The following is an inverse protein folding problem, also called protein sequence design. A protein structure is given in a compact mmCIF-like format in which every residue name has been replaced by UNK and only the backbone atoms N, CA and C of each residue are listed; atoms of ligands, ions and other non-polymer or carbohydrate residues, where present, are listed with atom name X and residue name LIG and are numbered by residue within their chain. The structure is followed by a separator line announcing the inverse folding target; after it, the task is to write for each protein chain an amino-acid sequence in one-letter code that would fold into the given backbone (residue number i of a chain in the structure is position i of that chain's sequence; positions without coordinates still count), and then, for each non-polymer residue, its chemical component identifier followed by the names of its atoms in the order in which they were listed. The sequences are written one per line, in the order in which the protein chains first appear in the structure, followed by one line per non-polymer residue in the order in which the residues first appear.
data_IF_983997180211
#
_entry.id   IF_983997180211
#
_cell.length_a   1.000
_cell.length_b   1.000
_cell.length_c   1.000
_cell.angle_alpha   90.00
_cell.angle_beta   90.00
_cell.angle_gamma   90.00
#
_symmetry.space_group_name_H-M   'P 1'
#
loop_
_entity.id
_entity.type
_entity.pdbx_description
1 polymer ?
#
# COMPACT_ATOMS: atom_id res chain seq x y z
N UNK A 1 1.16 -0.24 7.98
CA UNK A 1 -0.07 -0.76 7.34
C UNK A 1 -0.85 -0.10 7.21
N UNK A 2 -1.41 0.96 8.15
CA UNK A 2 -2.91 1.91 7.71
C UNK A 2 -3.14 2.74 6.22
N UNK A 3 -1.75 3.00 5.88
CA UNK A 3 -1.58 3.37 4.48
C UNK A 3 -2.38 2.30 3.47
N UNK A 4 -1.78 1.52 3.38
CA UNK A 4 -2.00 0.18 2.63
C UNK A 4 -4.15 -0.23 2.55
N UNK A 5 -4.53 0.16 4.15
CA UNK A 5 -5.73 -0.70 4.30
C UNK A 5 -6.43 0.79 3.60
N UNK A 6 -6.18 2.17 3.80
CA UNK A 6 -6.61 3.61 3.34
C UNK A 6 -6.81 3.21 1.87
N UNK A 7 -5.75 2.82 0.78
CA UNK A 7 -5.70 2.94 -0.30
C UNK A 7 -6.16 1.70 -0.48
N UNK A 8 -6.85 0.70 -0.15
CA UNK A 8 -7.51 -0.49 -0.47
C UNK A 8 -9.13 0.06 -0.31
N UNK A 9 -9.18 0.81 0.75
CA UNK A 9 -10.50 1.23 0.99
C UNK A 9 -10.89 2.39 -0.34
N UNK A 10 -9.86 3.32 -0.95
CA UNK A 10 -9.97 4.62 -2.30
C UNK A 10 -10.12 3.27 -2.87
N UNK A 11 -9.73 2.21 -3.35
CA UNK A 11 -9.73 1.80 -4.57
C UNK A 11 -10.84 1.05 -5.20
N UNK A 12 -11.22 -0.18 -4.37
CA UNK A 12 -12.49 -0.92 -4.08
C UNK A 12 -13.44 -0.60 -2.89
N UNK A 13 -13.71 0.70 -2.51
CA UNK A 13 -14.32 1.10 -1.82
C UNK A 13 -14.86 0.74 -0.35
N UNK A 14 -15.42 1.40 0.71
CA UNK A 14 -15.13 0.92 2.26
C UNK A 14 -16.49 -0.32 2.02
N UNK A 15 -17.65 -0.30 0.97
CA UNK A 15 -18.76 -1.36 1.05
C UNK A 15 -18.50 -2.28 0.29
N UNK A 16 -17.50 -2.64 -0.26
CA UNK A 16 -16.84 -3.96 -1.40
C UNK A 16 -15.83 -4.46 -0.69
N UNK A 17 -15.10 -3.99 0.33
CA UNK A 17 -13.38 -4.64 0.90
C UNK A 17 -14.53 -5.85 2.03
N UNK A 18 -15.50 -5.65 3.21
CA UNK A 18 -16.17 -7.06 3.65
C UNK A 18 -16.49 -8.05 2.48
N UNK A 19 -17.21 -7.58 1.56
CA UNK A 19 -17.63 -8.25 0.40
C UNK A 19 -16.36 -9.22 0.28
N UNK A 20 -15.30 -9.04 -0.66
CA UNK A 20 -13.61 -9.33 -1.02
C UNK A 20 -13.66 -9.95 0.07
N UNK A 21 -13.23 -9.68 1.36
CA UNK A 21 -12.87 -10.57 2.39
C UNK A 21 -13.55 -11.86 2.41
N UNK A 22 -14.98 -11.78 2.69
CA UNK A 22 -15.70 -12.94 2.48
C UNK A 22 -15.58 -14.07 1.69
N UNK A 23 -15.35 -13.24 0.00
CA UNK A 23 -14.74 -14.29 -0.96
C UNK A 23 -13.74 -14.65 -1.01
N UNK A 24 -12.59 -14.25 -0.67
CA UNK A 24 -11.17 -14.79 -0.63
C UNK A 24 -11.51 -15.78 0.79
N UNK A 25 -11.69 -15.49 1.57
CA UNK A 25 -12.07 -16.04 2.97
C UNK A 25 -12.31 -17.73 3.35
N UNK A 26 -13.80 -17.68 2.19
CA UNK A 26 -14.71 -18.95 1.79
C UNK A 26 -13.79 -19.48 0.84
N UNK A 27 -12.91 -18.98 -0.57
CA UNK A 27 -12.09 -19.21 -1.67
C UNK A 27 -11.17 -20.43 -0.68
N UNK A 28 -10.01 -19.86 0.09
CA UNK A 28 -9.25 -20.27 1.68
C UNK A 28 -9.88 -21.46 2.09
N UNK A 29 -11.08 -21.34 2.46
CA UNK A 29 -11.60 -22.64 3.15
C UNK A 29 -11.55 -23.88 2.16
N UNK A 30 -12.10 -23.74 0.82
CA UNK A 30 -12.26 -24.30 -0.41
C UNK A 30 -11.55 -25.22 -0.76
N UNK A 31 -10.21 -24.93 -0.86
CA UNK A 31 -8.59 -24.84 -1.19
C UNK A 31 -8.38 -25.73 -0.07
N UNK A 32 -8.52 -25.04 0.86
CA UNK A 32 -8.09 -26.22 2.14
C UNK A 32 -8.45 -27.85 2.31
N UNK A 33 -9.70 -27.36 1.97
CA UNK A 33 -10.76 -29.00 2.21
C UNK A 33 -10.45 -29.05 1.41
N UNK A 34 -10.26 -28.95 -0.67
CA UNK A 34 -10.08 -29.49 -1.53
C UNK A 34 -7.85 -30.30 -1.20
N UNK A 35 -7.84 -29.75 -0.69
CA UNK A 35 -5.94 -29.91 -0.42
C UNK A 35 -5.94 -31.14 0.46
N UNK A 36 -6.63 -31.62 1.83
CA UNK A 36 -6.85 -32.49 2.52
C UNK A 36 -7.51 -33.73 2.04
N UNK A 37 -8.96 -33.44 1.34
CA UNK A 37 -9.41 -34.57 0.24
C UNK A 37 -8.28 -35.42 -0.31
N UNK A 38 -7.52 -34.65 -0.93
CA UNK A 38 -6.70 -34.99 -2.37
C UNK A 38 -5.92 -35.66 -1.49
N UNK A 39 -5.25 -35.38 -0.34
CA UNK A 39 -4.09 -35.95 0.46
C UNK A 39 -4.68 -37.50 0.29
N UNK A 40 -5.99 -37.20 1.39
CA UNK A 40 -6.68 -38.66 1.37
C UNK A 40 -6.33 -39.50 0.69
N UNK A 41 -7.10 -39.08 -0.99
CA UNK A 41 -7.22 -39.91 -1.88
C UNK A 41 -5.91 -40.75 -2.32
N UNK A 42 -5.11 -39.56 -2.41
CA UNK A 42 -3.36 -39.86 -3.20
C UNK A 42 -2.93 -41.31 -1.94
N UNK A 43 -3.41 -41.00 -0.77
CA UNK A 43 -2.46 -41.71 0.34
C UNK A 43 -3.48 -43.14 0.53
N UNK A 44 -4.64 -43.24 -0.37
CA UNK A 44 -5.32 -44.64 -0.22
C UNK A 44 -5.41 -45.11 -1.38
N UNK A 45 -4.97 -44.75 -2.81
CA UNK A 45 -4.47 -45.33 -3.89
C UNK A 45 -3.43 -45.88 -4.49
N UNK A 46 -1.84 -44.86 -3.74
CA UNK A 46 -0.68 -45.00 -4.00
C UNK A 46 0.21 -45.67 -3.62
N UNK A 47 -0.53 -46.15 -2.05
CA UNK A 47 -0.05 -46.70 -0.70
C UNK A 47 0.92 -46.19 -0.30
N UNK A 48 1.93 -46.35 0.88
CA UNK A 48 3.02 -46.01 1.32
C UNK A 48 3.55 -45.14 1.13
N UNK A 49 4.57 -45.78 -0.11
CA UNK A 49 4.95 -45.26 -1.07
C UNK A 49 5.26 -43.26 -1.75
N UNK A 50 4.22 -43.00 -1.25
CA UNK A 50 3.83 -41.62 -1.66
C UNK A 50 3.61 -40.51 -0.28
N UNK A 51 3.68 -41.12 0.90
CA UNK A 51 4.20 -40.60 2.01
C UNK A 51 5.16 -39.30 2.15
N UNK A 52 6.03 -39.34 0.86
CA UNK A 52 7.12 -38.64 1.23
C UNK A 52 7.14 -37.84 0.26
N UNK A 53 6.91 -37.43 -0.94
CA UNK A 53 6.30 -36.60 -1.73
C UNK A 53 5.10 -35.68 -2.10
N UNK A 54 4.57 -35.24 -0.50
CA UNK A 54 3.89 -34.23 -0.97
C UNK A 54 4.09 -33.73 0.96
N UNK A 55 3.82 -31.94 1.16
CA UNK A 55 3.50 -31.85 2.35
C UNK A 55 4.33 -31.03 2.98
N UNK A 56 5.92 -30.68 2.66
CA UNK A 56 6.33 -29.98 3.25
C UNK A 56 6.51 -28.22 2.82
N UNK A 57 5.73 -28.30 1.53
CA UNK A 57 5.62 -27.06 0.48
C UNK A 57 4.28 -26.77 0.17
N UNK A 58 3.46 -27.49 0.57
CA UNK A 58 2.08 -27.40 0.31
C UNK A 58 0.97 -26.40 1.44
N UNK A 59 1.60 -26.25 2.94
CA UNK A 59 0.99 -25.55 3.34
C UNK A 59 0.91 -24.05 2.99
N UNK A 60 -0.14 -23.63 2.61
CA UNK A 60 0.06 -22.04 1.82
C UNK A 60 0.09 -20.85 3.35
N UNK A 61 0.30 -21.67 4.68
CA UNK A 61 1.14 -20.43 5.23
C UNK A 61 2.54 -20.81 5.43
N UNK A 62 2.90 -21.56 5.52
CA UNK A 62 4.37 -21.95 5.59
C UNK A 62 4.93 -21.30 4.13
N UNK A 63 4.36 -22.08 3.07
CA UNK A 63 4.77 -20.94 1.87
C UNK A 63 4.92 -19.62 1.81
N UNK A 64 3.78 -18.79 2.18
CA UNK A 64 3.74 -17.58 2.25
C UNK A 64 4.77 -16.97 3.50
N UNK A 65 4.91 -17.82 4.63
CA UNK A 65 6.03 -17.93 5.84
C UNK A 65 7.58 -17.65 5.24
N UNK A 66 7.84 -18.65 3.93
CA UNK A 66 9.32 -18.69 3.28
C UNK A 66 9.54 -17.96 2.36
N UNK A 67 7.76 -17.38 2.08
CA UNK A 67 7.72 -15.75 0.66
C UNK A 67 8.36 -14.55 1.38
N UNK A 68 7.52 -14.66 2.94
CA UNK A 68 7.73 -13.31 3.69
C UNK A 68 9.23 -13.42 4.26
N UNK A 69 9.76 -14.01 4.13
CA UNK A 69 10.95 -14.44 5.17
C UNK A 69 12.31 -14.60 3.92
N UNK A 70 12.07 -14.52 2.45
CA UNK A 70 12.78 -14.20 1.12
C UNK A 70 13.00 -13.22 0.96
N UNK A 71 14.13 -12.88 1.12
CA UNK A 71 14.37 -10.91 1.33
C UNK A 71 14.31 -10.82 -0.51
N UNK A 72 13.99 -11.68 -1.15
CA UNK A 72 13.89 -11.54 -3.03
C UNK A 72 12.38 -9.98 -3.50
N UNK A 73 11.67 -10.20 -2.77
CA UNK A 73 10.28 -9.44 -2.76
C UNK A 73 10.34 -7.69 -2.09
N UNK A 74 11.73 -7.40 -2.08
CA UNK A 74 11.86 -6.35 -1.93
C UNK A 74 11.01 -5.55 -0.80
N UNK A 75 10.67 -6.17 0.44
CA UNK A 75 9.20 -6.64 1.02
C UNK A 75 10.07 -5.86 2.28
N UNK A 76 11.61 -6.01 2.49
CA UNK A 76 12.24 -4.82 3.12
C UNK A 76 12.63 -4.16 3.09
N UNK A 77 12.86 -3.42 2.02
CA UNK A 77 12.54 -2.25 1.09
C UNK A 77 11.72 -1.15 1.69
N UNK A 78 10.47 -2.03 1.05
CA UNK A 78 8.86 -1.55 1.55
C UNK A 78 8.87 -1.20 3.17
N UNK A 79 9.54 -2.06 4.10
CA UNK A 79 9.40 -2.08 5.15
C UNK A 79 10.41 -0.85 6.08
N UNK A 80 11.70 -0.89 5.04
CA UNK A 80 12.74 0.36 5.35
C UNK A 80 11.98 1.74 5.12
N UNK A 81 10.87 1.93 3.46
CA UNK A 81 10.33 3.30 3.70
C UNK A 81 9.21 3.42 4.44
N UNK A 82 8.79 2.40 5.61
CA UNK A 82 7.73 2.76 6.63
C UNK A 82 8.98 3.51 7.83
N UNK A 83 9.97 3.39 7.88
CA UNK A 83 10.74 3.86 8.62
C UNK A 83 11.04 5.91 8.32
N UNK A 84 11.33 5.92 7.01
CA UNK A 84 11.53 7.18 6.51
C UNK A 84 10.71 8.03 6.63
N UNK A 85 9.12 7.57 6.42
CA UNK A 85 7.96 8.38 7.19
C UNK A 85 8.21 8.77 8.90
N UNK A 86 8.67 8.24 9.25
CA UNK A 86 8.69 8.06 10.71
C UNK A 86 9.72 9.89 10.35
N UNK A 87 10.96 9.51 9.73
CA UNK A 87 11.82 10.93 10.01
C UNK A 87 11.40 11.98 9.07
N UNK A 88 10.20 11.60 7.99
CA UNK A 88 9.36 12.97 7.57
C UNK A 88 8.90 13.70 8.73
N UNK A 89 7.79 12.74 9.27
CA UNK A 89 7.00 13.12 10.11
C UNK A 89 7.46 14.02 11.74
N UNK A 90 8.89 13.68 11.87
CA UNK A 90 9.32 14.15 13.29
C UNK A 90 10.36 15.53 12.36
N UNK A 91 10.78 15.46 11.31
CA UNK A 91 11.20 16.83 10.59
C UNK A 91 9.37 18.01 10.29
N UNK A 92 8.39 17.23 10.39
CA UNK A 92 7.57 17.84 9.63
C UNK A 92 7.02 18.86 11.43
N UNK A 93 7.08 17.66 11.70
CA UNK A 93 6.71 18.60 13.51
C UNK A 93 7.69 19.54 13.88
N UNK A 94 9.03 19.45 13.63
CA UNK A 94 9.97 20.26 13.85
C UNK A 94 10.05 21.80 13.33
N UNK A 95 9.46 22.03 12.04
CA UNK A 95 8.93 23.08 11.06
C UNK A 95 7.57 23.59 11.66
N UNK A 96 6.67 22.91 12.26
CA UNK A 96 5.38 23.30 13.15
C UNK A 96 6.07 24.25 14.48
N UNK A 97 7.29 24.00 14.93
CA UNK A 97 7.01 24.18 15.92
C UNK A 97 8.09 25.40 16.05
N UNK A 98 8.42 25.78 14.51
CA UNK A 98 9.26 27.07 14.31
C UNK A 98 7.98 28.12 13.71
N UNK A 99 6.36 28.23 13.84
CA UNK A 99 5.44 28.62 13.44
C UNK A 99 5.13 29.36 15.23
N UNK A 100 5.24 28.66 15.91
CA UNK A 100 4.59 28.91 17.45
C UNK A 100 5.88 30.20 18.47
N UNK A 101 7.30 29.87 17.82
CA UNK A 101 8.03 31.12 18.14
C UNK A 101 8.28 32.16 17.41
N UNK A 102 7.60 32.14 16.44
CA UNK A 102 7.25 33.23 15.55
C UNK A 102 6.37 34.55 15.94
N UNK A 103 5.41 33.86 16.92
CA UNK A 103 4.24 34.28 17.41
C UNK A 103 4.88 35.92 18.79
N UNK A 104 6.15 35.55 19.18
CA UNK A 104 6.32 36.70 19.71
C UNK A 104 7.44 37.50 18.99
N UNK A 105 7.99 37.29 17.80
CA UNK A 105 8.79 38.19 16.71
C UNK A 105 7.77 39.37 15.85
N UNK A 106 5.95 38.63 15.66
CA UNK A 106 5.06 39.85 15.19
C UNK A 106 4.97 40.85 15.73
N UNK A 107 4.94 41.30 16.63
CA UNK A 107 5.04 42.56 17.77
C UNK A 107 5.89 43.71 16.38
N UNK A 108 6.79 43.64 15.96
CA UNK A 108 7.51 44.33 15.94
C UNK A 108 8.19 44.95 14.46
N UNK A 109 7.16 44.47 13.40
CA UNK A 109 7.36 44.75 11.97
C UNK A 109 6.21 45.01 11.41
N UNK A 110 5.31 45.61 11.88
CA UNK A 110 4.30 46.02 11.12
C UNK A 110 4.53 47.67 10.60
N UNK A 111 5.38 47.88 9.86
CA UNK A 111 6.04 49.00 9.42
C UNK A 111 7.06 48.70 8.32
N UNK A 112 6.68 49.26 6.73
CA UNK A 112 7.52 49.06 5.79
C UNK A 112 8.35 47.61 5.25
N UNK A 113 6.88 47.72 3.64
CA UNK A 113 7.69 47.38 2.58
C UNK A 113 6.87 46.89 1.54
N UNK A 114 6.70 48.10 0.83
CA UNK A 114 6.34 48.35 -0.69
C UNK A 114 7.17 46.87 -1.74
N UNK A 115 6.08 45.97 -2.05
CA UNK A 115 6.56 45.20 -3.11
C UNK A 115 6.31 43.89 -3.97
N UNK A 116 6.02 43.87 -4.97
CA UNK A 116 5.32 43.00 -5.69
C UNK A 116 3.98 41.79 -5.01
N UNK A 117 3.37 42.51 -6.09
CA UNK A 117 1.83 41.82 -5.84
C UNK A 117 1.78 40.66 -7.27
N UNK A 118 1.59 39.33 -6.78
CA UNK A 118 1.95 38.70 -7.91
C UNK A 118 0.98 38.47 -8.64
N UNK A 119 0.41 39.07 -10.10
CA UNK A 119 -0.74 39.12 -10.73
C UNK A 119 -1.15 37.58 -11.18
N UNK A 120 -1.98 37.35 -10.91
CA UNK A 120 -2.63 35.91 -10.77
C UNK A 120 -3.81 35.60 -11.94
N UNK A 121 -4.37 36.19 -13.08
CA UNK A 121 -4.84 36.28 -14.38
C UNK A 121 -4.26 35.40 -15.32
N UNK A 122 -4.47 33.98 -15.07
CA UNK A 122 -4.29 32.44 -15.46
C UNK A 122 -5.59 32.61 -16.43
N UNK A 123 -5.89 32.83 -17.95
CA UNK A 123 -6.79 33.21 -19.01
C UNK A 123 -7.21 31.45 -19.29
N UNK A 124 -7.96 31.10 -18.76
CA UNK A 124 -8.97 29.79 -19.79
C UNK A 124 -9.28 29.55 -20.68
N UNK A 125 -8.85 28.80 -21.40
CA UNK A 125 -8.74 27.87 -22.63
C UNK A 125 -7.65 28.68 -23.71
N UNK A 126 -6.62 27.69 -24.10
CA UNK A 126 -5.69 27.36 -25.09
C UNK A 126 -5.96 25.64 -25.24
N UNK A 127 -6.88 25.26 -25.62
CA UNK A 127 -6.99 23.91 -26.34
C UNK A 127 -5.66 23.72 -27.40
N UNK A 128 -4.94 22.78 -27.33
CA UNK A 128 -3.84 23.03 -28.52
C UNK A 128 -4.51 22.42 -29.81
N UNK A 129 -4.00 22.82 -30.70
CA UNK A 129 -4.61 22.98 -32.42
C UNK A 129 -4.92 21.26 -32.76
N UNK A 130 -6.71 20.97 -33.30
CA UNK A 130 -6.07 19.67 -33.41
C UNK A 130 -5.41 19.36 -35.09
N UNK A 131 -4.57 18.37 -34.90
CA UNK A 131 -4.05 17.49 -35.95
C UNK A 131 -4.75 16.71 -36.92
N UNK A 132 -5.05 17.15 -37.89
CA UNK A 132 -6.00 15.99 -38.91
C UNK A 132 -5.24 15.20 -39.52
N UNK A 133 -3.93 15.30 -39.84
CA UNK A 133 -2.82 14.39 -40.68
C UNK A 133 -3.00 12.82 -39.33
N UNK A 134 -3.36 12.94 -38.75
CA UNK A 134 -3.44 11.19 -37.82
C UNK A 134 -3.91 10.56 -38.05
N UNK A 135 -4.44 9.97 -39.37
CA UNK A 135 -5.39 9.22 -39.68
C UNK A 135 -4.76 8.51 -40.88
#
# INVERSE_FOLDING_TARGET
MVALIVLAVLVFGPDKLPKVIQDVMRTVRKIREFSESAKQDIRTELGPEFKDFEFEDLNPKTFIRKQLDNDDLGLKELRNGFDLKKEMAEVTDAVHGRDTDRSDSSASSAAASSGARVDMTKKPDERPPFDADAT
#
